data_IF_962126622691
#
_entry.id   IF_962126622691
#
_cell.length_a   1.000
_cell.length_b   1.000
_cell.length_c   1.000
_cell.angle_alpha   90.00
_cell.angle_beta   90.00
_cell.angle_gamma   90.00
#
_symmetry.space_group_name_H-M   'P 1'
#
loop_
_entity.id
_entity.type
_entity.pdbx_description
1 polymer ?
#
# COMPACT_ATOMS: atom_id res chain seq x y z
N UNK A 1 -5.69 13.88 16.50
CA UNK A 1 -6.99 14.32 15.90
C UNK A 1 -7.72 12.84 15.54
N UNK A 2 -9.14 12.94 15.89
CA UNK A 2 -9.81 12.10 15.42
C UNK A 2 -10.01 12.01 13.67
N UNK A 3 -10.06 13.29 13.21
CA UNK A 3 -10.12 13.93 11.95
C UNK A 3 -9.45 13.04 10.87
N UNK A 4 -8.01 12.91 11.45
CA UNK A 4 -6.75 12.74 11.06
C UNK A 4 -6.72 10.94 11.19
N UNK A 5 -7.26 10.47 11.79
CA UNK A 5 -7.42 8.74 12.45
C UNK A 5 -8.17 8.17 11.40
N UNK A 6 -9.47 9.22 11.05
CA UNK A 6 -10.19 8.47 10.00
C UNK A 6 -9.44 8.69 8.25
N UNK A 7 -9.09 9.60 8.16
CA UNK A 7 -8.24 10.13 7.03
C UNK A 7 -7.58 8.77 6.96
N UNK A 8 -6.35 8.75 7.59
CA UNK A 8 -5.12 8.25 7.54
C UNK A 8 -5.86 6.77 7.57
N UNK A 9 -6.74 6.58 7.67
CA UNK A 9 -7.42 4.51 7.88
C UNK A 9 -8.12 4.75 6.41
N UNK A 10 -8.61 5.67 6.01
CA UNK A 10 -9.39 5.84 4.60
C UNK A 10 -8.27 5.78 3.44
N UNK A 11 -7.26 6.56 3.81
CA UNK A 11 -6.36 6.49 2.47
C UNK A 11 -5.53 5.20 2.28
N UNK A 12 -5.07 4.45 3.76
CA UNK A 12 -4.47 3.22 3.87
C UNK A 12 -5.16 2.14 2.84
N UNK A 13 -6.74 2.28 4.02
CA UNK A 13 -7.51 1.14 2.98
C UNK A 13 -7.68 1.65 1.68
N UNK A 14 -7.54 2.36 1.01
CA UNK A 14 -7.51 2.78 -0.06
C UNK A 14 -6.61 1.94 -1.03
N UNK A 15 -5.07 2.15 -0.39
CA UNK A 15 -3.90 1.42 -0.70
C UNK A 15 -4.27 0.57 -1.49
N UNK A 16 -4.47 -0.24 0.47
CA UNK A 16 -4.53 -2.03 0.81
C UNK A 16 -5.06 -2.15 -0.71
N UNK A 17 -6.73 -2.04 -0.31
CA UNK A 17 -7.68 -2.52 -1.67
C UNK A 17 -7.21 -3.11 -2.77
N UNK A 18 -6.35 -2.00 -3.35
CA UNK A 18 -5.83 -1.85 -4.54
C UNK A 18 -4.89 -2.51 -4.43
N UNK A 19 -3.58 -2.94 -3.91
CA UNK A 19 -2.75 -3.79 -3.96
C UNK A 19 -2.84 -5.06 -3.49
N UNK A 20 -4.08 -5.45 -3.14
CA UNK A 20 -4.08 -6.56 -2.98
C UNK A 20 -5.65 -6.86 -3.33
N UNK A 21 -5.99 -6.44 -4.42
CA UNK A 21 -7.36 -6.37 -5.10
C UNK A 21 -8.61 -7.23 -4.59
N UNK A 22 -8.71 -6.25 -3.38
CA UNK A 22 -9.62 -6.16 -2.73
C UNK A 22 -10.98 -5.40 -3.10
N UNK A 23 -12.19 -5.80 -3.01
CA UNK A 23 -12.87 -4.51 -3.66
C UNK A 23 -14.24 -4.15 -2.14
N UNK A 24 -14.82 -3.31 -2.35
CA UNK A 24 -15.92 -3.26 -1.58
C UNK A 24 -17.14 -3.91 -1.46
N UNK A 25 -17.42 -4.82 -2.59
CA UNK A 25 -18.38 -5.78 -2.47
C UNK A 25 -17.61 -7.16 -1.80
N UNK A 26 -16.39 -7.43 -1.80
CA UNK A 26 -15.48 -8.30 -1.05
C UNK A 26 -15.62 -7.75 0.47
N UNK A 27 -15.43 -6.50 0.60
CA UNK A 27 -15.41 -6.30 2.26
C UNK A 27 -17.11 -6.52 2.72
N UNK A 28 -18.34 -6.25 1.56
CA UNK A 28 -19.24 -6.01 2.35
C UNK A 28 -19.54 -8.07 2.59
N UNK A 29 -19.25 -8.71 1.91
CA UNK A 29 -19.84 -10.27 2.16
C UNK A 29 -18.75 -10.51 2.78
N UNK A 30 -17.35 -10.06 3.14
CA UNK A 30 -16.24 -11.14 4.14
C UNK A 30 -16.46 -10.68 5.70
N UNK A 31 -16.93 -9.34 5.83
CA UNK A 31 -17.06 -8.59 7.06
C UNK A 31 -18.70 -8.67 7.61
N UNK A 32 -19.90 -9.08 6.50
CA UNK A 32 -21.28 -8.66 6.57
C UNK A 32 -21.41 -7.99 7.02
N UNK A 33 -21.09 -6.95 6.38
CA UNK A 33 -21.59 -5.08 6.31
C UNK A 33 -22.58 -4.80 5.47
N UNK A 34 -23.03 -3.68 4.97
CA UNK A 34 -23.87 -3.42 4.22
C UNK A 34 -22.73 -1.93 3.28
N UNK A 35 -22.93 -1.99 1.94
CA UNK A 35 -22.57 -1.26 0.89
C UNK A 35 -22.32 -0.04 1.96
N UNK A 36 -23.91 0.49 2.13
CA UNK A 36 -23.06 2.58 2.90
C UNK A 36 -21.96 2.16 3.70
N UNK A 37 -21.93 0.74 4.72
CA UNK A 37 -21.11 0.98 5.73
C UNK A 37 -19.78 1.34 5.34
N UNK A 38 -19.45 0.10 4.35
CA UNK A 38 -18.36 -0.32 3.80
C UNK A 38 -17.52 1.31 2.64
N UNK A 39 -18.76 1.86 2.27
CA UNK A 39 -18.35 2.98 1.55
C UNK A 39 -17.91 4.18 2.44
N UNK A 40 -18.64 3.80 3.80
CA UNK A 40 -18.15 5.50 4.41
C UNK A 40 -16.69 4.87 5.14
N UNK A 41 -16.61 3.78 5.57
CA UNK A 41 -15.04 3.51 5.50
C UNK A 41 -13.96 3.47 4.94
N UNK A 42 -14.54 3.60 3.39
CA UNK A 42 -13.64 4.30 2.49
C UNK A 42 -13.34 5.32 1.97
N UNK A 43 -14.40 6.55 2.36
CA UNK A 43 -14.45 7.58 2.29
C UNK A 43 -13.77 8.36 3.80
N UNK A 44 -13.85 7.71 4.70
CA UNK A 44 -13.45 8.38 5.85
C UNK A 44 -14.53 9.04 6.74
N UNK A 45 -15.99 8.69 6.35
CA UNK A 45 -17.17 9.28 6.92
C UNK A 45 -17.40 8.61 8.93
N UNK A 46 -16.73 7.24 8.56
CA UNK A 46 -17.05 6.40 9.68
C UNK A 46 -15.36 5.63 10.04
N UNK A 47 -15.35 5.00 10.79
CA UNK A 47 -14.06 4.34 11.91
C UNK A 47 -14.80 3.03 12.24
N UNK A 48 -14.39 2.07 11.72
CA UNK A 48 -14.72 0.77 11.95
C UNK A 48 -14.45 0.28 13.47
N UNK A 49 -15.52 -0.64 14.36
CA UNK A 49 -14.98 -0.95 15.22
C UNK A 49 -13.64 -1.61 15.42
N UNK A 50 -13.35 -2.43 16.76
CA UNK A 50 -12.17 -2.97 16.32
C UNK A 50 -11.93 -4.03 15.79
N UNK A 51 -13.47 -4.70 16.42
CA UNK A 51 -13.34 -6.36 15.99
C UNK A 51 -13.52 -6.40 14.26
N UNK A 52 -14.04 -5.67 13.92
CA UNK A 52 -14.54 -5.26 12.17
C UNK A 52 -12.91 -4.90 11.60
N UNK A 53 -12.23 -3.77 12.17
CA UNK A 53 -11.10 -3.39 12.33
C UNK A 53 -9.92 -4.63 11.93
N UNK A 54 -10.13 -6.19 12.90
CA UNK A 54 -9.30 -6.70 12.87
C UNK A 54 -9.54 -7.72 11.68
N UNK A 55 -10.69 -7.75 11.36
CA UNK A 55 -11.33 -8.92 10.52
C UNK A 55 -11.09 -8.20 9.20
N UNK A 56 -10.63 -6.38 9.02
CA UNK A 56 -10.81 -6.28 7.75
C UNK A 56 -9.36 -6.16 7.48
N UNK A 57 -8.53 -6.02 8.35
CA UNK A 57 -6.78 -6.35 8.30
C UNK A 57 -6.59 -7.90 7.54
N UNK A 58 -7.17 -8.78 8.92
CA UNK A 58 -7.22 -10.09 8.10
C UNK A 58 -7.39 -10.23 7.15
N UNK A 59 -8.32 -9.96 6.23
CA UNK A 59 -9.41 -10.07 4.64
C UNK A 59 -8.09 -9.52 3.68
N UNK A 60 -7.32 -8.62 3.92
CA UNK A 60 -6.01 -7.99 3.94
C UNK A 60 -5.03 -8.33 3.73
N UNK A 61 -4.84 -9.20 4.86
CA UNK A 61 -3.53 -9.99 4.58
C UNK A 61 -2.66 -9.23 5.63
N UNK A 62 -2.66 -8.26 6.33
CA UNK A 62 -2.11 -7.19 6.48
C UNK A 62 -1.98 -7.45 7.99
N UNK A 63 -1.56 -6.55 8.66
CA UNK A 63 -1.12 -6.13 10.23
C UNK A 63 -2.03 -4.76 10.55
N UNK A 64 -2.94 -5.36 11.54
CA UNK A 64 -3.78 -3.82 11.88
C UNK A 64 -3.15 -2.68 11.86
N UNK A 65 -1.78 -2.28 12.19
CA UNK A 65 -1.69 -1.11 12.04
C UNK A 65 -0.91 -0.59 10.49
N UNK A 66 -1.04 -1.17 9.49
CA UNK A 66 -0.94 -1.38 7.89
C UNK A 66 -2.39 -0.37 7.61
N UNK A 67 -3.42 -0.65 8.53
CA UNK A 67 -4.76 -0.04 8.33
C UNK A 67 -5.07 1.45 9.36
N UNK A 68 -3.99 1.81 10.23
CA UNK A 68 -4.43 2.56 11.34
C UNK A 68 -3.41 3.56 11.46
N UNK A 69 -2.11 3.81 11.20
CA UNK A 69 -0.59 4.48 10.81
C UNK A 69 -0.35 4.71 9.64
N UNK A 70 0.46 5.62 9.64
CA UNK A 70 0.96 6.42 8.51
C UNK A 70 2.31 5.20 8.37
N UNK A 71 2.79 5.12 9.32
CA UNK A 71 4.22 3.94 9.59
C UNK A 71 3.85 2.81 9.95
N UNK A 72 2.55 2.48 9.94
CA UNK A 72 2.01 0.83 9.89
C UNK A 72 2.13 1.05 8.20
N UNK A 73 1.81 1.67 7.00
CA UNK A 73 1.68 1.40 5.81
C UNK A 73 3.00 1.71 5.06
N UNK A 74 3.70 2.61 5.73
CA UNK A 74 5.48 2.24 4.97
C UNK A 74 5.96 0.86 5.90
N UNK A 75 5.31 0.20 6.81
CA UNK A 75 6.59 -0.73 7.03
C UNK A 75 5.66 -1.95 6.35
N UNK A 76 4.54 -2.22 5.90
CA UNK A 76 3.64 -2.81 4.51
C UNK A 76 4.65 -2.55 3.84
N UNK A 77 4.94 -1.64 2.68
CA UNK A 77 5.85 -1.39 1.65
C UNK A 77 6.93 -1.71 1.43
N UNK A 78 7.64 -1.33 2.56
CA UNK A 78 9.00 -1.93 3.00
C UNK A 78 8.97 -3.52 2.48
N UNK A 79 8.64 -4.22 3.02
CA UNK A 79 7.82 -5.76 3.30
C UNK A 79 8.17 -6.11 2.23
N UNK A 80 7.12 -5.21 1.09
CA UNK A 80 6.98 -6.16 -0.37
C UNK A 80 7.93 -5.69 -0.89
N UNK A 81 8.71 -4.54 -1.06
CA UNK A 81 10.19 -4.14 -1.56
C UNK A 81 11.02 -5.48 -1.63
N UNK A 82 11.44 -5.74 -0.15
CA UNK A 82 11.94 -6.79 0.40
C UNK A 82 11.50 -8.21 -0.12
N UNK A 83 10.57 -8.32 -0.42
CA UNK A 83 9.98 -9.76 -1.11
C UNK A 83 10.17 -9.93 -2.51
N UNK A 84 10.35 -9.03 -3.06
CA UNK A 84 9.96 -8.46 -4.25
C UNK A 84 11.61 -8.90 -4.60
N UNK A 85 12.69 -8.15 -4.00
CA UNK A 85 14.19 -7.81 -3.89
C UNK A 85 14.99 -9.80 -4.04
N UNK A 86 13.78 -10.64 -2.87
CA UNK A 86 14.25 -12.01 -3.30
C UNK A 86 13.30 -12.86 -4.06
N UNK A 87 12.44 -12.63 -4.57
CA UNK A 87 12.32 -12.95 -5.69
C UNK A 87 12.84 -12.57 -6.92
N UNK A 88 13.28 -11.73 -6.96
CA UNK A 88 13.61 -11.22 -8.76
C UNK A 88 15.18 -11.73 -8.53
N UNK A 89 15.93 -12.06 -9.05
CA UNK A 89 17.31 -11.95 -9.22
C UNK A 89 18.04 -10.78 -10.00
N UNK A 90 16.98 -10.06 -11.06
CA UNK A 90 17.89 -8.81 -12.15
C UNK A 90 17.24 -7.69 -11.09
N UNK A 91 16.60 -7.74 -10.36
CA UNK A 91 15.78 -6.93 -9.32
C UNK A 91 16.74 -6.61 -8.08
N UNK A 92 17.46 -7.56 -7.69
CA UNK A 92 18.32 -7.43 -6.65
C UNK A 92 19.93 -7.05 -6.99
N UNK A 93 19.91 -7.68 -8.32
CA UNK A 93 21.28 -7.32 -8.82
C UNK A 93 21.11 -6.12 -8.95
N UNK A 94 20.37 -5.37 -9.87
CA UNK A 94 20.03 -3.64 -9.82
C UNK A 94 21.04 -2.80 -8.57
N UNK A 95 19.86 -3.49 -7.92
CA UNK A 95 19.67 -2.69 -6.24
C UNK A 95 21.50 -3.37 -5.57
N UNK A 96 21.91 -4.12 -5.82
CA UNK A 96 22.98 -3.94 -5.59
C UNK A 96 24.17 -3.18 -5.98
N UNK A 97 23.69 -2.86 -7.20
CA UNK A 97 24.73 -1.87 -8.31
C UNK A 97 24.23 -0.75 -7.92
N UNK A 98 23.05 -0.68 -8.04
CA UNK A 98 22.76 1.21 -7.14
C UNK A 98 23.49 1.21 -5.92
N UNK A 99 23.26 0.26 -4.74
CA UNK A 99 23.95 0.47 -3.62
C UNK A 99 25.34 1.06 -3.26
N UNK A 100 26.12 1.02 -4.89
CA UNK A 100 27.65 0.85 -4.71
C UNK A 100 28.11 2.75 -5.58
N UNK A 101 26.65 2.53 -6.42
CA UNK A 101 27.02 4.24 -6.96
C UNK A 101 27.04 5.01 -5.57
N UNK A 102 27.49 6.23 -6.50
CA UNK A 102 27.75 7.59 -6.60
C UNK A 102 26.65 8.14 -6.15
N UNK A 103 26.35 9.65 -5.28
CA UNK A 103 25.10 9.98 -5.25
C UNK A 103 24.83 10.88 -6.71
N UNK A 104 25.76 11.02 -7.89
CA UNK A 104 25.93 11.68 -8.71
C UNK A 104 25.52 10.38 -10.02
N UNK A 105 25.92 9.34 -9.74
CA UNK A 105 25.41 8.17 -10.73
C UNK A 105 24.11 7.82 -10.49
N UNK A 106 23.80 7.94 -9.25
CA UNK A 106 22.33 7.70 -8.94
C UNK A 106 21.24 8.47 -9.40
N UNK A 107 21.18 9.78 -9.05
CA UNK A 107 20.80 10.62 -10.24
C UNK A 107 20.94 10.53 -10.94
N UNK A 108 21.81 10.26 -12.19
CA UNK A 108 21.82 10.05 -13.41
C UNK A 108 21.02 8.35 -13.66
N UNK A 109 20.79 7.70 -13.06
CA UNK A 109 19.97 6.63 -13.00
C UNK A 109 18.79 6.68 -13.03
N UNK A 110 18.50 7.64 -12.18
CA UNK A 110 16.65 8.34 -12.00
C UNK A 110 16.18 8.64 -13.26
N UNK A 111 17.22 9.34 -13.83
CA UNK A 111 16.86 10.12 -14.84
C UNK A 111 16.51 9.39 -15.79
N UNK A 112 17.42 7.98 -16.31
CA UNK A 112 17.57 7.42 -17.31
C UNK A 112 15.97 6.80 -16.97
N UNK A 113 15.40 6.19 -15.72
CA UNK A 113 14.63 5.31 -15.41
C UNK A 113 13.15 6.54 -15.41
N UNK A 114 13.43 7.54 -15.32
CA UNK A 114 11.92 8.37 -15.94
C UNK A 114 12.15 8.60 -17.80
N UNK A 115 13.28 8.28 -18.28
CA UNK A 115 13.18 8.09 -19.49
C UNK A 115 12.24 6.66 -20.01
N UNK A 116 12.71 5.85 -19.33
CA UNK A 116 12.04 4.40 -19.60
C UNK A 116 11.08 4.41 -19.16
N UNK A 117 10.03 4.84 -18.00
CA UNK A 117 8.92 5.16 -17.67
C UNK A 117 8.02 5.73 -18.46
N UNK A 118 8.59 6.82 -18.92
CA UNK A 118 7.46 7.60 -20.08
C UNK A 118 7.49 6.51 -21.29
N UNK A 119 8.74 5.99 -21.71
CA UNK A 119 8.57 5.07 -23.17
C UNK A 119 7.53 4.32 -22.94
N UNK A 120 7.56 3.42 -21.70
CA UNK A 120 6.51 2.74 -21.24
C UNK A 120 5.19 2.52 -20.75
N UNK A 121 5.34 4.02 -20.28
CA UNK A 121 3.82 3.95 -19.40
C UNK A 121 3.46 5.38 -20.05
N UNK A 122 4.21 6.17 -20.91
CA UNK A 122 4.21 7.33 -21.18
C UNK A 122 2.74 7.89 -22.65
N UNK A 123 2.26 9.09 -22.65
CA UNK A 123 1.45 8.89 -23.86
C UNK A 123 1.94 9.73 -25.13
#
# INVERSE_FOLDING_TARGET
MPDNAREIFAKNLHFLMEDREITQADICRELEVSSATASDWCSGKKFPRIDKMQRLADLLGVRLSSLTSEEGLRDYEDQKILEDLHQDPKLRLLFDRARKMSERDKDRMLKISDIIKDDLYGE
#
